data_IF_039663236222
#
_entry.id   IF_039663236222
#
_cell.length_a   1.000
_cell.length_b   1.000
_cell.length_c   1.000
_cell.angle_alpha   90.00
_cell.angle_beta   90.00
_cell.angle_gamma   90.00
#
_symmetry.space_group_name_H-M   'P 1'
#
loop_
_entity.id
_entity.type
_entity.pdbx_description
1 polymer ?
#
# COMPACT_ATOMS: atom_id res chain seq x y z
N UNK A 1 -41.02 -6.84 1.55
CA UNK A 1 -39.67 -6.52 2.17
C UNK A 1 -38.31 -6.70 2.06
N UNK A 2 -38.17 -5.86 0.36
CA UNK A 2 -37.30 -6.27 -0.37
C UNK A 2 -36.24 -4.89 -0.62
N UNK A 3 -36.48 -4.28 -0.38
CA UNK A 3 -36.03 -2.64 -0.79
C UNK A 3 -34.78 -2.00 0.69
N UNK A 4 -34.61 -2.60 1.52
CA UNK A 4 -33.86 -2.11 2.83
C UNK A 4 -32.29 -2.35 2.35
N UNK A 5 -31.96 -3.58 1.75
CA UNK A 5 -30.56 -4.34 1.64
C UNK A 5 -29.98 -3.54 0.64
N UNK A 6 -30.45 -2.78 -0.49
CA UNK A 6 -29.61 -1.96 -1.08
C UNK A 6 -28.76 -0.47 -0.33
N UNK A 7 -29.64 -0.02 0.46
CA UNK A 7 -28.82 1.14 1.38
C UNK A 7 -28.22 0.72 2.13
N UNK A 8 -28.27 -0.33 2.97
CA UNK A 8 -26.90 -0.51 3.70
C UNK A 8 -25.77 -1.03 3.11
N UNK A 9 -25.76 -2.04 1.97
CA UNK A 9 -24.79 -2.59 0.94
C UNK A 9 -23.85 -0.92 0.30
N UNK A 10 -24.83 -0.07 0.14
CA UNK A 10 -24.28 1.30 -0.45
C UNK A 10 -23.37 2.11 0.27
N UNK A 11 -24.23 2.29 1.53
CA UNK A 11 -23.09 2.73 3.00
C UNK A 11 -22.02 2.04 3.48
N UNK A 12 -21.89 0.91 3.44
CA UNK A 12 -20.73 -0.26 3.99
C UNK A 12 -19.86 0.23 2.54
N UNK A 13 -20.05 -0.15 1.54
CA UNK A 13 -18.81 0.02 0.30
C UNK A 13 -18.89 1.22 0.55
N UNK A 14 -19.09 2.58 0.87
CA UNK A 14 -18.72 3.69 0.83
C UNK A 14 -17.67 3.70 2.35
N UNK A 15 -18.02 3.48 3.25
CA UNK A 15 -17.60 3.33 4.49
C UNK A 15 -16.26 2.71 4.60
N UNK A 16 -16.00 1.28 3.44
CA UNK A 16 -14.91 0.50 3.21
C UNK A 16 -14.18 1.56 2.24
N UNK A 17 -14.69 1.98 1.49
CA UNK A 17 -13.49 3.03 0.50
C UNK A 17 -13.10 4.15 1.42
N UNK A 18 -13.83 5.01 2.17
CA UNK A 18 -12.92 6.15 2.87
C UNK A 18 -12.05 5.02 3.78
N UNK A 19 -12.29 4.17 4.58
CA UNK A 19 -11.47 3.79 5.54
C UNK A 19 -9.98 2.87 4.21
N UNK A 20 -10.37 2.54 3.57
CA UNK A 20 -9.50 1.95 3.02
C UNK A 20 -8.14 2.99 2.23
N UNK A 21 -8.59 4.48 2.38
CA UNK A 21 -8.26 5.95 1.64
C UNK A 21 -7.19 5.97 3.09
N UNK A 22 -8.26 6.32 4.09
CA UNK A 22 -7.78 6.81 5.47
C UNK A 22 -6.49 5.84 5.80
N UNK A 23 -6.50 4.08 5.74
CA UNK A 23 -5.60 3.61 6.00
C UNK A 23 -4.34 3.68 4.91
N UNK A 24 -4.55 3.92 3.66
CA UNK A 24 -3.64 4.31 2.89
C UNK A 24 -3.25 5.49 3.25
N UNK A 25 -3.56 7.01 3.66
CA UNK A 25 -2.89 8.13 3.78
C UNK A 25 -1.49 8.08 4.88
N UNK A 26 -2.54 6.98 6.36
CA UNK A 26 -1.54 6.65 7.42
C UNK A 26 -0.39 6.11 6.68
N UNK A 27 -0.13 5.37 6.19
CA UNK A 27 0.61 4.66 5.46
C UNK A 27 2.04 5.33 4.84
N UNK A 28 1.32 6.13 4.25
CA UNK A 28 2.11 7.07 3.02
C UNK A 28 2.66 7.97 4.17
N UNK A 29 2.27 8.55 5.23
CA UNK A 29 2.55 9.87 6.49
C UNK A 29 3.62 9.04 6.85
N UNK A 30 3.16 7.53 7.62
CA UNK A 30 4.41 7.02 8.66
C UNK A 30 4.89 6.63 7.93
N UNK A 31 5.23 6.42 6.41
CA UNK A 31 6.78 6.25 6.11
C UNK A 31 7.35 7.32 5.69
N UNK A 32 6.70 8.03 5.00
CA UNK A 32 7.92 9.53 4.87
C UNK A 32 8.29 9.95 5.98
N UNK A 33 7.50 9.99 7.59
CA UNK A 33 8.23 10.16 8.57
C UNK A 33 9.60 9.40 8.99
N UNK A 34 9.20 8.48 8.83
CA UNK A 34 10.84 6.62 8.40
C UNK A 34 11.57 7.53 8.06
N UNK A 35 11.29 7.62 6.46
CA UNK A 35 12.53 7.95 5.40
C UNK A 35 13.15 9.39 6.03
N UNK A 36 12.30 10.32 6.36
CA UNK A 36 13.04 12.02 6.98
C UNK A 36 13.46 11.46 8.17
N UNK A 37 13.47 10.31 9.04
CA UNK A 37 14.62 10.26 10.32
C UNK A 37 15.85 8.95 9.47
N UNK A 38 15.66 8.74 8.26
CA UNK A 38 17.18 7.79 7.84
C UNK A 38 18.13 8.66 6.64
N UNK A 39 17.10 10.00 6.13
CA UNK A 39 17.57 10.59 5.32
C UNK A 39 18.10 11.88 5.19
N UNK A 40 18.15 12.16 6.92
CA UNK A 40 18.40 13.43 7.22
C UNK A 40 16.85 14.14 6.36
N UNK A 41 16.00 15.25 6.88
CA UNK A 41 15.15 16.33 6.19
C UNK A 41 15.50 16.91 4.97
N UNK A 42 15.16 16.10 4.14
CA UNK A 42 15.68 16.66 2.73
C UNK A 42 14.31 16.61 2.08
N UNK A 43 13.89 17.47 1.43
CA UNK A 43 12.37 17.65 1.16
C UNK A 43 12.65 17.24 -0.70
N UNK A 44 14.06 16.69 -1.17
CA UNK A 44 14.27 16.05 -2.46
C UNK A 44 14.20 14.36 -2.15
N UNK A 45 14.16 14.17 -1.02
CA UNK A 45 13.95 12.53 -1.12
C UNK A 45 12.66 12.12 -0.38
N UNK A 46 11.80 12.87 0.01
CA UNK A 46 10.29 12.66 0.35
C UNK A 46 9.76 12.68 -0.78
N UNK A 47 10.17 13.79 -1.44
CA UNK A 47 9.06 13.85 -3.02
C UNK A 47 9.60 12.81 -3.91
N UNK A 48 10.70 12.68 -4.17
CA UNK A 48 11.10 11.01 -4.85
C UNK A 48 10.40 9.96 -4.41
N UNK A 49 10.53 9.60 -3.16
CA UNK A 49 9.85 8.43 -2.73
C UNK A 49 8.48 8.89 -2.66
N UNK A 50 7.76 9.85 -2.42
CA UNK A 50 6.31 10.03 -2.73
C UNK A 50 5.95 9.60 -4.57
N UNK A 51 6.77 10.41 -5.22
CA UNK A 51 6.95 9.90 -6.94
C UNK A 51 6.86 8.16 -7.08
N UNK A 52 7.98 7.50 -6.68
CA UNK A 52 7.71 6.31 -6.47
C UNK A 52 6.60 5.87 -5.71
N UNK A 53 6.07 5.82 -4.39
CA UNK A 53 5.27 5.32 -3.97
C UNK A 53 3.48 5.41 -4.93
N UNK A 54 3.32 6.62 -5.48
CA UNK A 54 2.71 7.10 -6.38
C UNK A 54 2.80 6.50 -7.94
N UNK A 55 3.87 6.35 -8.54
CA UNK A 55 3.82 5.47 -9.55
C UNK A 55 3.76 4.04 -9.52
N UNK A 56 4.10 3.27 -8.16
CA UNK A 56 3.48 2.01 -8.05
C UNK A 56 2.12 1.64 -7.74
N UNK A 57 1.74 2.98 -6.52
CA UNK A 57 -0.06 2.33 -6.76
C UNK A 57 -0.51 2.56 -8.02
N UNK A 58 -0.04 3.78 -9.24
CA UNK A 58 -1.09 4.13 -10.17
C UNK A 58 -0.90 2.56 -11.21
N UNK A 59 0.55 1.99 -10.94
CA UNK A 59 0.58 0.59 -11.91
C UNK A 59 -0.09 -0.35 -11.38
N UNK A 60 -0.09 -0.50 -9.99
CA UNK A 60 -1.16 -1.62 -9.42
C UNK A 60 -2.42 -1.25 -9.88
N UNK A 61 -3.02 -0.16 -9.67
CA UNK A 61 -4.42 -0.26 -10.30
C UNK A 61 -4.35 -0.14 -11.50
N UNK A 62 -3.76 -0.08 -12.36
CA UNK A 62 -4.15 -0.73 -14.15
C UNK A 62 -3.83 -1.67 -14.18
N UNK A 63 -2.92 -2.45 -13.32
CA UNK A 63 -3.00 -3.55 -13.79
C UNK A 63 -3.50 -4.43 -12.93
N UNK A 64 -4.02 -4.28 -11.61
CA UNK A 64 -4.80 -5.34 -11.13
C UNK A 64 -6.59 -5.17 -11.32
N UNK A 65 -6.63 -3.98 -11.95
CA UNK A 65 -7.82 -3.56 -12.56
C UNK A 65 -8.16 -3.82 -14.15
N UNK A 66 -7.21 -4.84 -14.82
CA UNK A 66 -7.45 -5.27 -15.92
C UNK A 66 -7.25 -6.90 -15.21
N UNK A 67 -6.22 -7.13 -14.26
CA UNK A 67 -6.40 -8.58 -14.29
C UNK A 67 -7.69 -9.28 -13.97
N UNK A 68 -8.75 -8.16 -13.01
CA UNK A 68 -9.67 -8.34 -12.15
C UNK A 68 -11.28 -8.07 -13.47
N UNK A 69 -10.61 -7.68 -14.90
CA UNK A 69 -11.39 -7.62 -15.86
C UNK A 69 -11.31 -9.56 -16.79
N UNK A 70 -10.14 -9.70 -16.62
CA UNK A 70 -10.08 -10.91 -17.45
C UNK A 70 -10.42 -12.19 -16.82
N UNK A 71 -10.44 -12.39 -15.09
CA UNK A 71 -10.57 -13.31 -14.06
C UNK A 71 -11.82 -13.75 -13.46
N UNK A 72 -12.76 -12.95 -13.97
CA UNK A 72 -14.63 -13.05 -13.22
C UNK A 72 -14.71 -13.62 -11.76
N UNK A 73 -13.50 -13.50 -11.12
CA UNK A 73 -13.15 -14.08 -9.86
C UNK A 73 -12.76 -12.83 -8.80
N UNK A 74 -13.79 -11.39 -8.75
CA UNK A 74 -13.00 -10.70 -8.29
C UNK A 74 -12.95 -10.28 -7.15
N UNK A 75 -14.06 -11.20 -6.22
CA UNK A 75 -14.30 -11.31 -4.75
C UNK A 75 -12.74 -12.27 -4.36
N UNK A 76 -12.21 -13.06 -5.02
CA UNK A 76 -11.18 -13.79 -4.79
C UNK A 76 -9.88 -13.11 -4.49
N UNK A 77 -9.96 -12.49 -6.00
CA UNK A 77 -8.45 -11.46 -6.13
C UNK A 77 -8.64 -9.90 -4.70
N UNK A 78 -9.22 -9.81 -4.49
CA UNK A 78 -9.78 -8.54 -3.91
C UNK A 78 -9.15 -9.41 -1.59
N UNK A 79 -9.73 -10.72 -1.81
CA UNK A 79 -9.23 -10.94 -0.14
C UNK A 79 -7.87 -11.41 -0.71
N UNK A 80 -7.05 -11.66 -2.21
CA UNK A 80 -5.68 -12.12 -1.92
C UNK A 80 -4.80 -10.79 -1.74
N UNK A 81 -5.51 -9.81 -2.29
CA UNK A 81 -4.84 -7.98 -2.11
C UNK A 81 -4.98 -7.61 -0.80
N UNK A 82 -6.02 -7.81 0.19
CA UNK A 82 -6.22 -7.40 1.74
C UNK A 82 -5.13 -8.24 2.05
N UNK A 83 -5.09 -9.61 2.05
CA UNK A 83 -4.25 -10.57 2.93
C UNK A 83 -2.92 -10.33 2.41
N UNK A 84 -2.55 -9.73 0.99
CA UNK A 84 -0.79 -9.95 1.10
C UNK A 84 -0.87 -7.82 1.48
N UNK A 85 -1.63 -7.04 1.31
CA UNK A 85 -1.48 -6.15 2.08
C UNK A 85 -1.31 -5.78 3.40
N UNK A 86 -1.80 -7.06 4.48
CA UNK A 86 -1.83 -7.33 5.76
C UNK A 86 -0.42 -7.82 5.79
N UNK A 87 -0.09 -8.92 4.99
CA UNK A 87 1.28 -9.87 5.10
C UNK A 87 2.60 -8.85 4.80
N UNK A 88 2.67 -8.10 4.06
CA UNK A 88 3.40 -7.18 3.59
C UNK A 88 3.90 -6.00 4.28
N UNK A 89 2.55 -5.49 5.19
CA UNK A 89 2.96 -4.24 6.40
C UNK A 89 3.23 -4.87 7.67
N UNK A 90 2.71 -6.36 7.66
CA UNK A 90 3.40 -6.92 8.98
C UNK A 90 4.96 -7.09 8.46
N UNK A 91 5.36 -7.65 7.84
CA UNK A 91 6.63 -7.81 7.05
C UNK A 91 7.52 -6.35 7.23
N UNK A 92 7.23 -5.45 6.80
CA UNK A 92 7.67 -4.36 6.71
C UNK A 92 7.73 -4.04 8.00
N UNK A 93 6.86 -4.06 9.67
CA UNK A 93 7.16 -3.29 10.64
C UNK A 93 8.62 -4.23 10.93
N UNK A 94 8.22 -5.92 10.73
CA UNK A 94 9.48 -6.34 11.40
C UNK A 94 10.79 -6.53 10.39
N UNK A 95 10.83 -6.04 9.34
CA UNK A 95 12.21 -5.78 9.00
C UNK A 95 12.67 -4.57 9.28
N UNK A 96 11.81 -3.22 9.70
CA UNK A 96 11.96 -2.08 9.68
C UNK A 96 12.61 -2.09 11.24
N UNK A 97 11.52 -2.70 12.52
CA UNK A 97 11.93 -2.48 13.95
C UNK A 97 13.39 -3.43 14.20
N UNK A 98 13.35 -5.02 13.75
CA UNK A 98 14.40 -5.74 13.79
C UNK A 98 15.41 -6.18 13.33
N UNK A 99 15.58 -5.39 11.56
CA UNK A 99 16.20 -6.12 11.11
C UNK A 99 17.15 -4.54 10.65
N UNK A 100 16.61 -3.28 10.18
CA UNK A 100 17.41 -2.06 10.33
C UNK A 100 18.36 -1.68 11.30
N UNK A 101 18.24 -1.94 12.84
CA UNK A 101 19.21 -1.64 13.53
C UNK A 101 20.51 -2.56 13.37
N UNK A 102 19.77 -3.98 13.22
CA UNK A 102 21.09 -4.92 13.45
C UNK A 102 21.97 -4.42 11.90
N UNK A 103 21.01 -4.23 10.87
CA UNK A 103 22.13 -3.46 9.41
C UNK A 103 22.95 -2.10 9.79
N UNK A 104 21.99 -1.31 10.64
CA UNK A 104 22.88 0.02 10.84
C UNK A 104 23.95 -0.09 11.79
N UNK A 105 24.04 -0.67 12.92
CA UNK A 105 24.95 -0.86 13.48
C UNK A 105 26.29 -1.78 13.65
N UNK A 106 25.58 -3.25 12.96
CA UNK A 106 26.83 -3.94 13.21
C UNK A 106 27.31 -3.97 11.89
N UNK A 107 26.46 -4.14 10.57
CA UNK A 107 26.74 -3.56 9.23
C UNK A 107 27.33 -2.69 8.67
N UNK A 108 27.46 -1.49 9.30
CA UNK A 108 27.52 -0.49 8.84
C UNK A 108 27.38 0.03 7.48
N UNK A 109 26.25 -0.33 6.88
CA UNK A 109 25.45 -0.58 5.90
C UNK A 109 24.92 0.97 5.11
N UNK A 110 26.02 1.64 4.06
CA UNK A 110 25.55 3.06 3.34
C UNK A 110 23.95 3.34 3.23
N UNK A 111 23.76 4.55 3.90
CA UNK A 111 22.06 5.30 3.64
C UNK A 111 21.45 4.93 2.24
N UNK A 112 22.29 4.90 1.20
CA UNK A 112 21.79 4.83 0.10
C UNK A 112 21.26 3.51 -0.38
N UNK A 113 21.52 2.38 0.57
CA UNK A 113 21.46 1.35 0.48
C UNK A 113 19.98 0.82 1.61
N UNK A 114 20.30 1.10 2.26
CA UNK A 114 19.37 1.05 3.49
C UNK A 114 17.71 1.74 2.51
N UNK A 115 17.99 2.98 1.95
CA UNK A 115 17.08 3.95 1.07
C UNK A 115 16.44 3.03 0.06
N UNK A 116 17.13 2.12 -0.79
CA UNK A 116 16.76 1.53 -1.70
C UNK A 116 16.04 0.06 -1.57
N UNK A 117 16.77 0.01 -0.47
CA UNK A 117 15.39 -1.58 0.63
C UNK A 117 14.31 -0.77 0.61
N UNK A 118 14.02 0.05 1.47
CA UNK A 118 12.83 0.91 1.80
C UNK A 118 12.04 1.24 0.92
N UNK A 119 12.95 1.81 -0.29
CA UNK A 119 11.77 2.34 -1.57
C UNK A 119 11.29 1.22 -2.24
N UNK A 120 12.26 -0.33 -2.36
CA UNK A 120 11.66 -1.07 -2.94
C UNK A 120 10.78 -1.95 -2.24
N UNK A 121 10.54 -2.07 -0.80
CA UNK A 121 9.60 -2.46 -0.15
C UNK A 121 7.86 -1.60 0.21
N UNK A 122 8.47 -0.14 -0.37
CA UNK A 122 7.38 0.42 -0.01
C UNK A 122 6.63 0.76 -1.27
N UNK A 123 7.07 0.61 -2.14
CA UNK A 123 6.47 0.25 -4.28
C UNK A 123 6.18 -1.21 -4.56
N UNK A 124 6.94 -2.06 -3.36
CA UNK A 124 6.01 -3.37 -3.49
C UNK A 124 4.68 -3.61 -3.08
N UNK A 125 4.16 -2.67 -1.50
CA UNK A 125 3.59 -2.21 -0.64
C UNK A 125 2.20 -1.38 -1.77
N UNK A 126 2.67 -0.56 -2.33
CA UNK A 126 1.97 0.51 -2.70
C UNK A 126 1.47 -0.23 -3.85
N UNK A 127 2.20 -0.91 -4.77
CA UNK A 127 2.05 -1.58 -5.72
C UNK A 127 0.40 -2.35 -5.54
N UNK A 128 0.64 -3.23 -4.33
CA UNK A 128 -0.54 -4.19 -4.13
C UNK A 128 -2.08 -3.35 -3.37
N UNK A 129 -1.63 -2.12 -2.44
CA UNK A 129 -2.60 -1.25 -2.13
C UNK A 129 -3.08 -0.46 -3.38
N UNK A 130 -2.57 -0.48 -4.54
CA UNK A 130 -3.50 0.28 -5.96
C UNK A 130 -4.28 -0.45 -6.47
N UNK A 131 -4.54 -1.87 -6.37
CA UNK A 131 -5.23 -2.63 -6.69
C UNK A 131 -7.27 -2.70 -6.06
N UNK A 132 -7.11 -1.91 -4.79
CA UNK A 132 -8.20 -2.26 -4.81
C UNK A 132 -9.02 -2.13 -4.40
N UNK A 133 -9.32 -0.14 -5.05
CA UNK A 133 -9.90 0.51 -5.18
C UNK A 133 -10.88 0.61 -7.07
N UNK A 134 -9.82 -0.34 -7.76
CA UNK A 134 -10.59 -0.99 -9.16
C UNK A 134 -11.26 -2.37 -9.32
N UNK A 135 -11.05 -2.81 -8.51
CA UNK A 135 -11.09 -4.46 -7.54
C UNK A 135 -12.44 -3.87 -7.05
N UNK A 136 -13.15 -3.41 -6.00
CA UNK A 136 -14.41 -2.45 -5.73
C UNK A 136 -14.89 -2.59 -6.26
N UNK A 137 -14.78 -1.35 -7.55
CA UNK A 137 -15.65 -0.56 -8.25
C UNK A 137 -16.53 -1.89 -9.40
N UNK A 138 -15.81 -2.45 -9.47
CA UNK A 138 -15.80 -3.71 -10.50
C UNK A 138 -16.88 -4.43 -9.69
N UNK A 139 -17.23 -4.91 -8.47
CA UNK A 139 -18.20 -5.27 -7.57
C UNK A 139 -19.41 -4.24 -7.58
N UNK A 140 -18.90 -3.08 -7.65
CA UNK A 140 -20.21 -2.34 -7.24
C UNK A 140 -21.06 -1.96 -9.03
N UNK A 141 -20.44 -2.00 -9.58
CA UNK A 141 -20.64 -1.50 -11.16
C UNK A 141 -20.99 -2.62 -11.86
#
# INVERSE_FOLDING_TARGET
MTQQNKNTGFITIHLIIFLAGFTFLIYEVSWNRMLSLVLGATVMASTLVLMAFMAGFGAGAYYWGKQASVTGKTGRLLAFLIGGIGITSLLNYFVIRLFLPELYVVYAVPDSVIFLIALLLLSGSAFLMGGVIPLVSKIVI
#
